data_IF_530478255847
#
_entry.id   IF_530478255847
#
_cell.length_a   1.000
_cell.length_b   1.000
_cell.length_c   1.000
_cell.angle_alpha   90.00
_cell.angle_beta   90.00
_cell.angle_gamma   90.00
#
_symmetry.space_group_name_H-M   'P 1'
#
loop_
_entity.id
_entity.type
_entity.pdbx_description
1 polymer ?
#
# COMPACT_ATOMS: atom_id res chain seq x y z
N UNK A 1 -42.52 28.33 -41.97
CA UNK A 1 -41.43 27.29 -42.39
C UNK A 1 -40.93 26.57 -41.16
N UNK A 2 -40.54 25.63 -40.72
CA UNK A 2 -39.93 25.14 -39.21
C UNK A 2 -39.56 25.79 -38.66
N UNK A 3 -39.95 25.70 -37.38
CA UNK A 3 -39.68 26.09 -36.13
C UNK A 3 -38.31 25.07 -35.61
N UNK A 4 -37.14 25.45 -35.67
CA UNK A 4 -36.59 24.31 -34.23
C UNK A 4 -36.37 24.25 -32.93
N UNK A 5 -37.16 23.09 -32.36
CA UNK A 5 -37.43 23.12 -30.98
C UNK A 5 -36.03 22.52 -30.34
N UNK A 6 -35.26 22.82 -30.22
CA UNK A 6 -34.38 22.25 -29.27
C UNK A 6 -34.42 21.95 -27.92
N UNK A 7 -34.65 20.51 -27.84
CA UNK A 7 -35.50 20.03 -26.44
C UNK A 7 -34.20 20.27 -24.69
N UNK A 8 -35.26 20.68 -24.31
CA UNK A 8 -34.24 21.15 -22.84
C UNK A 8 -33.71 19.71 -22.32
N UNK A 9 -33.70 18.70 -22.89
CA UNK A 9 -33.44 17.31 -22.14
C UNK A 9 -32.14 16.84 -22.54
N UNK A 10 -31.06 17.87 -23.08
CA UNK A 10 -29.57 17.61 -24.01
C UNK A 10 -28.78 18.23 -22.70
N UNK A 11 -29.45 19.42 -22.01
CA UNK A 11 -28.22 20.21 -21.25
C UNK A 11 -27.87 19.64 -20.18
N UNK A 12 -28.62 18.68 -19.40
CA UNK A 12 -28.49 18.01 -18.03
C UNK A 12 -27.39 16.78 -18.09
N UNK A 13 -27.72 15.89 -19.09
CA UNK A 13 -27.02 15.12 -19.11
C UNK A 13 -25.53 15.65 -19.99
N UNK A 14 -25.29 16.98 -19.99
CA UNK A 14 -23.90 17.24 -20.50
C UNK A 14 -23.08 18.14 -18.96
N UNK A 15 -23.67 18.06 -18.06
CA UNK A 15 -23.18 18.84 -16.89
C UNK A 15 -22.81 17.63 -15.30
N UNK A 16 -23.80 16.69 -15.76
CA UNK A 16 -23.14 15.04 -15.03
C UNK A 16 -22.15 14.80 -15.98
N UNK A 17 -21.78 15.03 -17.04
CA UNK A 17 -20.51 14.14 -17.57
C UNK A 17 -19.47 14.75 -17.65
N UNK A 18 -19.36 16.03 -17.78
CA UNK A 18 -18.27 17.26 -17.10
C UNK A 18 -18.12 16.42 -15.43
N UNK A 19 -18.77 16.64 -14.69
CA UNK A 19 -18.92 17.02 -13.44
C UNK A 19 -17.99 15.42 -12.70
N UNK A 20 -18.34 14.25 -13.82
CA UNK A 20 -17.85 12.59 -13.45
C UNK A 20 -16.53 12.83 -14.30
N UNK A 21 -16.16 13.72 -15.20
CA UNK A 21 -14.91 13.65 -15.74
C UNK A 21 -13.92 14.25 -14.80
N UNK A 22 -14.16 15.30 -14.25
CA UNK A 22 -13.28 16.02 -13.22
C UNK A 22 -13.12 15.54 -12.29
N UNK A 23 -14.34 14.15 -11.85
CA UNK A 23 -13.42 13.21 -10.89
C UNK A 23 -12.49 12.66 -11.73
N UNK A 24 -12.32 12.13 -12.80
CA UNK A 24 -12.18 10.65 -13.13
C UNK A 24 -10.08 11.82 -13.26
N UNK A 25 -9.91 12.91 -13.15
CA UNK A 25 -8.69 13.34 -13.64
C UNK A 25 -7.94 13.41 -12.21
N UNK A 26 -8.09 12.99 -11.03
CA UNK A 26 -7.92 12.90 -10.02
C UNK A 26 -7.70 11.44 -9.94
N UNK A 27 -8.09 10.62 -10.39
CA UNK A 27 -8.19 8.91 -10.33
C UNK A 27 -7.19 8.44 -10.85
N UNK A 28 -6.08 8.45 -10.56
CA UNK A 28 -4.86 7.57 -11.37
C UNK A 28 -5.11 6.21 -10.74
N UNK A 29 -5.36 5.15 -11.25
CA UNK A 29 -4.76 4.12 -10.53
C UNK A 29 -3.46 3.99 -9.92
N UNK A 30 -2.93 4.04 -9.00
CA UNK A 30 -1.52 3.53 -7.69
C UNK A 30 -0.96 2.64 -9.45
N UNK A 31 0.25 3.36 -9.75
CA UNK A 31 0.39 2.28 -10.98
C UNK A 31 1.23 1.18 -10.69
N UNK A 32 1.60 0.87 -9.21
CA UNK A 32 1.71 -0.28 -8.92
C UNK A 32 1.30 -1.11 -7.01
N UNK A 33 0.40 -0.14 -6.75
CA UNK A 33 0.09 -0.69 -5.78
C UNK A 33 -0.87 -2.07 -5.85
N UNK A 34 -0.67 -2.82 -4.83
CA UNK A 34 -0.93 -4.46 -4.67
C UNK A 34 -0.77 -5.03 -3.33
N UNK A 35 -0.48 -4.02 -2.49
CA UNK A 35 -0.79 -4.52 -1.08
C UNK A 35 -1.61 -3.95 -0.30
N UNK A 36 -3.05 -4.20 -0.06
CA UNK A 36 -3.68 -3.72 0.61
C UNK A 36 -4.57 -3.80 2.15
N UNK A 37 -4.68 -2.63 2.67
CA UNK A 37 -5.44 -2.73 4.23
C UNK A 37 -6.92 -3.72 3.82
N UNK A 38 -6.69 -4.67 4.60
CA UNK A 38 -8.47 -5.55 4.70
C UNK A 38 -9.62 -4.31 5.00
N UNK A 39 -10.63 -4.64 4.59
CA UNK A 39 -11.64 -3.75 4.94
C UNK A 39 -12.32 -4.05 6.18
N UNK A 40 -12.67 -2.87 7.16
CA UNK A 40 -12.79 -3.15 8.16
C UNK A 40 -13.83 -4.49 8.61
N UNK A 41 -14.98 -4.33 7.60
CA UNK A 41 -16.61 -4.87 7.57
C UNK A 41 -15.65 -6.41 7.58
N UNK A 42 -14.60 -7.23 6.69
CA UNK A 42 -14.31 -8.46 6.27
C UNK A 42 -12.76 -8.79 8.04
N UNK A 43 -12.59 -7.63 8.29
CA UNK A 43 -11.72 -7.54 9.90
C UNK A 43 -12.70 -8.02 11.01
N UNK A 44 -13.77 -7.27 11.06
CA UNK A 44 -14.83 -8.16 12.06
C UNK A 44 -15.58 -9.21 12.23
N UNK A 45 -15.37 -9.54 10.63
CA UNK A 45 -16.21 -11.11 10.55
C UNK A 45 -15.47 -12.06 10.91
N UNK A 46 -13.98 -11.87 11.02
CA UNK A 46 -13.13 -12.79 11.16
C UNK A 46 -11.37 -12.05 11.97
N UNK A 47 -11.29 -11.65 12.88
CA UNK A 47 -10.52 -10.24 12.72
C UNK A 47 -9.40 -11.45 13.03
N UNK A 48 -8.97 -12.56 13.58
CA UNK A 48 -7.67 -13.96 13.81
C UNK A 48 -7.31 -14.05 12.56
N UNK A 49 -7.89 -14.18 11.16
CA UNK A 49 -7.41 -14.65 9.95
C UNK A 49 -6.86 -13.31 9.14
N UNK A 50 -7.18 -11.92 9.90
CA UNK A 50 -5.99 -11.03 9.35
C UNK A 50 -5.54 -9.97 10.07
N UNK A 51 -5.32 -10.38 11.56
CA UNK A 51 -4.15 -10.37 12.70
C UNK A 51 -3.05 -11.28 12.39
N UNK A 52 -1.66 -10.60 12.17
CA UNK A 52 -0.51 -12.32 12.04
C UNK A 52 -0.55 -11.89 13.72
N UNK A 53 -0.35 -13.39 14.50
CA UNK A 53 -0.15 -13.72 15.66
C UNK A 53 1.30 -14.13 16.45
N UNK A 54 2.18 -14.70 15.09
CA UNK A 54 3.42 -14.22 15.45
C UNK A 54 4.41 -13.38 15.23
N UNK A 55 4.61 -12.91 13.92
CA UNK A 55 5.48 -12.16 13.12
C UNK A 55 4.85 -10.74 12.07
N UNK A 56 5.25 -9.63 12.67
CA UNK A 56 5.08 -8.61 11.62
C UNK A 56 5.36 -8.73 10.59
N UNK A 57 4.48 -8.73 9.52
CA UNK A 57 5.19 -8.62 8.34
C UNK A 57 4.76 -7.32 7.04
N UNK A 58 5.89 -6.13 6.69
CA UNK A 58 5.61 -4.93 6.62
C UNK A 58 5.16 -3.98 7.70
N UNK A 59 5.01 -2.73 7.14
CA UNK A 59 4.89 -1.92 8.14
C UNK A 59 3.36 -1.78 8.95
N UNK A 60 2.22 -2.68 7.91
CA UNK A 60 1.06 -2.84 8.70
C UNK A 60 0.63 -3.24 9.89
N UNK A 61 1.67 -4.21 10.11
CA UNK A 61 1.79 -5.36 11.61
C UNK A 61 2.92 -4.60 12.46
N UNK A 62 3.37 -3.79 12.04
CA UNK A 62 4.59 -3.40 13.00
C UNK A 62 3.98 -3.04 14.36
N UNK A 63 3.23 -2.11 14.35
CA UNK A 63 2.89 -1.39 15.52
C UNK A 63 2.16 -2.39 16.44
N UNK A 64 2.09 -3.73 16.36
CA UNK A 64 1.35 -4.33 17.61
C UNK A 64 2.25 -4.81 18.37
N UNK A 65 2.10 -4.82 19.97
CA UNK A 65 3.50 -4.92 20.74
C UNK A 65 3.05 -6.28 21.11
N UNK A 66 2.21 -6.92 20.48
CA UNK A 66 2.06 -8.45 20.85
C UNK A 66 3.71 -9.51 19.84
N UNK A 67 3.77 -8.13 18.98
CA UNK A 67 4.59 -9.01 17.54
C UNK A 67 5.95 -8.38 17.87
N UNK A 68 6.65 -7.38 18.94
CA UNK A 68 7.83 -6.59 19.28
C UNK A 68 9.25 -8.00 19.51
N UNK A 69 8.38 -8.84 20.31
CA UNK A 69 9.46 -9.84 20.31
C UNK A 69 10.25 -10.76 19.14
N UNK A 70 9.32 -10.82 17.84
CA UNK A 70 9.85 -11.18 17.15
C UNK A 70 10.49 -10.37 16.02
N UNK A 71 10.68 -8.86 16.21
CA UNK A 71 11.23 -8.09 15.60
C UNK A 71 12.79 -8.48 16.52
N UNK A 72 13.19 -8.67 17.49
CA UNK A 72 14.46 -9.03 17.71
C UNK A 72 15.55 -10.88 17.13
N UNK A 73 14.11 -11.77 17.14
CA UNK A 73 14.26 -12.97 16.34
C UNK A 73 14.80 -12.62 14.63
N UNK A 74 14.10 -11.17 14.10
CA UNK A 74 14.74 -11.39 12.59
C UNK A 74 15.93 -10.41 12.77
N UNK A 75 16.89 -10.23 13.58
CA UNK A 75 17.99 -9.61 13.63
C UNK A 75 18.84 -10.62 13.84
N UNK A 76 18.42 -11.61 14.44
CA UNK A 76 19.21 -12.98 15.15
C UNK A 76 19.54 -13.77 13.99
N UNK A 77 17.90 -14.10 12.91
CA UNK A 77 18.03 -14.29 11.86
C UNK A 77 18.93 -13.69 10.71
N UNK A 78 18.84 -12.55 10.50
CA UNK A 78 19.86 -11.51 9.87
C UNK A 78 21.59 -11.85 10.14
N UNK A 79 21.80 -11.60 11.51
CA UNK A 79 23.06 -12.21 11.93
C UNK A 79 23.42 -13.37 11.35
N UNK A 80 22.42 -14.34 11.90
CA UNK A 80 23.20 -15.88 11.16
C UNK A 80 23.40 -16.17 9.86
N UNK A 81 22.54 -15.46 8.89
CA UNK A 81 22.40 -15.53 7.59
C UNK A 81 23.82 -14.87 7.01
N UNK A 82 24.39 -13.19 7.92
CA UNK A 82 25.34 -12.96 7.45
C UNK A 82 26.96 -13.89 7.70
N UNK A 83 26.22 -14.87 8.71
CA UNK A 83 27.65 -15.52 9.06
C UNK A 83 28.46 -16.86 8.06
N UNK A 84 27.04 -16.98 7.57
CA UNK A 84 26.82 -18.22 6.50
C UNK A 84 27.46 -17.42 5.44
N UNK A 85 26.84 -16.58 4.82
CA UNK A 85 27.49 -15.99 3.65
C UNK A 85 28.50 -14.90 3.33
N UNK A 86 29.90 -15.21 3.34
CA UNK A 86 30.95 -15.00 3.81
C UNK A 86 30.87 -13.50 2.46
N UNK A 87 30.56 -13.58 1.08
CA UNK A 87 30.45 -12.73 -0.32
C UNK A 87 30.06 -11.24 0.09
N UNK A 88 29.09 -10.69 1.56
CA UNK A 88 28.40 -10.18 1.54
C UNK A 88 28.25 -9.59 2.45
N UNK A 89 28.91 -8.32 2.92
CA UNK A 89 28.15 -7.52 4.37
C UNK A 89 27.08 -6.90 4.55
N UNK A 90 26.84 -6.81 5.68
CA UNK A 90 25.54 -5.86 6.01
C UNK A 90 25.49 -4.94 5.14
N UNK A 91 26.39 -3.95 4.42
CA UNK A 91 26.22 -2.34 4.48
C UNK A 91 25.98 -2.94 2.71
N UNK A 92 26.32 -4.18 2.47
CA UNK A 92 25.80 -4.66 1.13
C UNK A 92 24.21 -4.39 0.75
N UNK A 93 23.93 -5.39 2.02
CA UNK A 93 22.08 -5.71 1.87
C UNK A 93 21.45 -4.17 2.33
N UNK A 94 21.61 -4.03 2.83
CA UNK A 94 21.55 -2.36 3.51
C UNK A 94 21.14 -1.47 2.29
N UNK A 95 22.37 -1.59 0.95
CA UNK A 95 22.44 -0.31 0.29
C UNK A 95 21.22 -0.53 -0.67
N UNK A 96 21.31 -2.45 -0.79
CA UNK A 96 20.61 -3.22 -1.50
C UNK A 96 19.08 -2.84 -1.66
N UNK A 97 18.26 -3.03 -0.05
CA UNK A 97 16.98 -2.43 0.11
C UNK A 97 16.80 -1.03 0.06
N UNK A 98 17.82 -0.24 0.37
CA UNK A 98 17.16 1.38 0.70
C UNK A 98 17.14 1.72 -0.99
N UNK A 99 17.65 0.97 -1.95
CA UNK A 99 17.72 0.75 -3.38
C UNK A 99 16.30 0.54 -3.54
N UNK A 100 15.37 -0.25 -3.02
CA UNK A 100 13.63 -0.66 -3.45
C UNK A 100 13.42 -0.11 -2.57
N UNK A 101 13.14 1.03 -1.72
CA UNK A 101 12.71 1.63 -1.09
C UNK A 101 11.42 2.32 -1.17
N UNK A 102 11.75 3.11 -2.35
CA UNK A 102 10.88 3.95 -3.11
C UNK A 102 9.71 2.76 -3.97
N UNK A 103 10.06 1.89 -4.60
CA UNK A 103 9.25 1.05 -5.35
C UNK A 103 8.22 0.34 -4.26
N UNK A 104 9.04 -0.25 -3.20
CA UNK A 104 8.33 -1.02 -2.10
C UNK A 104 7.31 -0.68 -0.97
N UNK A 105 7.96 1.20 -1.12
CA UNK A 105 6.34 1.92 -0.95
C UNK A 105 5.84 2.10 -1.55
N UNK A 106 5.28 2.03 -3.26
CA UNK A 106 4.79 2.17 -3.55
C UNK A 106 3.59 1.33 -4.28
N UNK A 107 3.71 0.10 -3.47
CA UNK A 107 2.89 -1.39 -3.11
C UNK A 107 2.40 -1.03 -2.69
N UNK A 108 1.66 -0.23 -1.80
CA UNK A 108 1.03 -0.25 -0.52
C UNK A 108 -0.13 0.59 -0.72
N UNK A 109 -1.76 0.36 -0.67
CA UNK A 109 -2.51 0.97 -0.70
C UNK A 109 -2.58 2.56 0.25
N UNK A 110 -1.62 2.48 1.23
CA UNK A 110 -1.84 3.96 2.19
C UNK A 110 -0.32 4.11 2.35
N UNK A 111 -0.11 5.55 2.17
CA UNK A 111 1.10 6.11 2.35
C UNK A 111 1.68 5.78 4.04
N UNK A 112 2.63 5.11 3.48
CA UNK A 112 3.96 4.59 5.08
C UNK A 112 4.33 5.50 5.62
N UNK A 113 4.01 6.11 6.66
CA UNK A 113 4.93 7.16 7.52
C UNK A 113 5.88 6.13 8.48
N UNK A 114 6.70 5.53 7.95
CA UNK A 114 7.94 5.26 8.62
C UNK A 114 9.16 6.32 8.15
N UNK A 115 10.22 6.36 9.21
CA UNK A 115 11.72 6.98 8.76
C UNK A 115 12.20 6.02 7.77
N UNK A 116 13.25 6.41 6.87
CA UNK A 116 13.81 5.88 5.81
C UNK A 116 15.31 5.68 6.67
N UNK A 117 15.47 5.64 7.67
CA UNK A 117 17.16 5.56 8.60
C UNK A 117 17.83 4.62 8.14
#
# INVERSE_FOLDING_TARGET
MAGAGTSASDCHQDELTISIKKRFEGLSPPSDCCIFTVPARLQLTNEEAYTPRVIAIGPYHRLNPSLIPMEDHKLLYLQNFLQHDRNYHLEDYIKRVKSWEGEARSYYDKKINLSSD
#
